data_IF_245056760578
#
_entry.id   IF_245056760578
#
_cell.length_a   1.000
_cell.length_b   1.000
_cell.length_c   1.000
_cell.angle_alpha   90.00
_cell.angle_beta   90.00
_cell.angle_gamma   90.00
#
_symmetry.space_group_name_H-M   'P 1'
#
loop_
_entity.id
_entity.type
_entity.pdbx_description
1 polymer ?
#
# COMPACT_ATOMS: atom_id res chain seq x y z
N UNK A 1 6.27 25.04 5.06
CA UNK A 1 6.34 23.65 4.57
C UNK A 1 5.12 23.33 4.17
N UNK A 2 5.11 23.42 2.95
CA UNK A 2 4.27 22.43 2.11
C UNK A 2 3.35 21.45 2.13
N UNK A 3 2.34 21.59 3.09
CA UNK A 3 1.60 20.50 3.78
C UNK A 3 1.27 19.35 2.17
N UNK A 4 1.39 18.15 2.19
CA UNK A 4 1.34 16.97 1.07
C UNK A 4 0.63 16.35 1.56
N UNK A 5 -0.71 16.02 0.73
CA UNK A 5 -1.53 14.76 0.91
C UNK A 5 -1.31 13.44 0.42
N UNK A 6 -0.03 13.33 0.07
CA UNK A 6 0.43 12.09 -0.75
C UNK A 6 1.53 11.96 -0.44
N UNK A 7 1.86 10.52 0.12
CA UNK A 7 2.96 9.74 0.79
C UNK A 7 3.36 9.26 -0.61
N UNK A 8 5.30 9.82 -0.02
CA UNK A 8 6.35 9.24 -1.65
C UNK A 8 6.34 7.86 -1.25
N UNK A 9 6.91 7.12 -2.33
CA UNK A 9 7.42 5.63 -2.01
C UNK A 9 8.01 5.33 -0.88
N UNK A 10 9.07 6.15 -0.65
CA UNK A 10 9.81 5.79 0.54
C UNK A 10 9.32 5.92 1.85
N UNK A 11 8.16 6.92 1.87
CA UNK A 11 7.03 6.76 3.28
C UNK A 11 6.78 5.68 3.38
N UNK A 12 6.17 5.26 2.14
CA UNK A 12 4.92 4.30 2.46
C UNK A 12 5.84 2.71 2.80
N UNK A 13 7.35 3.02 2.44
CA UNK A 13 8.45 1.87 2.37
C UNK A 13 8.40 1.49 3.86
N UNK A 14 8.26 2.82 4.67
CA UNK A 14 9.08 3.31 5.86
C UNK A 14 7.70 2.61 7.06
N UNK A 15 6.83 2.93 6.44
CA UNK A 15 5.32 2.55 7.64
C UNK A 15 5.36 0.73 7.15
N UNK A 16 5.56 0.73 6.06
CA UNK A 16 5.38 -0.80 5.70
C UNK A 16 5.95 -1.26 6.37
N UNK A 17 7.64 -1.42 6.46
CA UNK A 17 8.60 -1.93 7.28
C UNK A 17 8.52 -1.57 8.76
N UNK A 18 8.18 -0.88 8.93
CA UNK A 18 6.93 -0.79 10.52
C UNK A 18 6.08 -1.61 11.08
N UNK A 19 5.19 -1.75 9.95
CA UNK A 19 4.34 -3.32 10.18
C UNK A 19 5.09 -4.22 10.03
N UNK A 20 5.56 -4.52 9.65
CA UNK A 20 6.80 -6.20 9.06
C UNK A 20 7.61 -6.41 10.18
N UNK A 21 7.85 -5.16 11.19
CA UNK A 21 8.53 -5.42 12.54
C UNK A 21 7.86 -5.85 13.63
N UNK A 22 7.00 -5.70 13.38
CA UNK A 22 5.31 -5.97 14.61
C UNK A 22 4.91 -7.78 14.61
N UNK A 23 6.02 -8.41 13.59
CA UNK A 23 5.57 -9.79 13.51
C UNK A 23 7.22 -10.29 13.68
N UNK A 24 7.38 -11.45 14.00
CA UNK A 24 8.70 -12.18 13.86
C UNK A 24 9.18 -12.46 12.46
N UNK A 25 8.21 -12.65 11.49
CA UNK A 25 8.54 -13.17 10.09
C UNK A 25 7.83 -12.75 9.06
N UNK A 26 8.46 -12.07 7.85
CA UNK A 26 7.19 -11.39 6.56
C UNK A 26 6.60 -12.29 6.28
N UNK A 27 6.47 -13.67 6.28
CA UNK A 27 5.59 -14.70 6.37
C UNK A 27 4.57 -14.86 6.87
N UNK A 28 5.14 -14.24 8.46
CA UNK A 28 3.81 -14.08 9.60
C UNK A 28 2.96 -13.02 9.27
N UNK A 29 3.71 -11.97 8.70
CA UNK A 29 3.06 -10.21 8.19
C UNK A 29 2.17 -10.77 6.83
N UNK A 30 2.42 -11.46 5.77
CA UNK A 30 2.10 -12.27 4.72
C UNK A 30 0.60 -12.47 4.97
N UNK A 31 0.52 -13.52 5.76
CA UNK A 31 -0.59 -14.56 6.62
C UNK A 31 -1.90 -13.71 6.91
N UNK A 32 -0.89 -12.90 8.19
CA UNK A 32 -1.83 -11.79 8.77
C UNK A 32 -2.88 -11.12 8.08
N UNK A 33 -2.55 -10.79 6.43
CA UNK A 33 -3.66 -10.38 5.38
C UNK A 33 -3.96 -11.29 4.31
N UNK A 34 -3.27 -12.88 4.85
CA UNK A 34 -4.17 -13.60 3.98
C UNK A 34 -3.05 -13.67 2.39
N UNK A 35 -2.13 -13.13 2.36
CA UNK A 35 -1.33 -13.21 1.08
C UNK A 35 0.03 -13.68 1.10
N UNK A 36 0.38 -14.57 0.02
CA UNK A 36 1.60 -15.21 -0.17
C UNK A 36 2.99 -14.13 0.05
N UNK A 37 3.98 -14.85 1.27
CA UNK A 37 5.29 -14.29 1.29
C UNK A 37 5.31 -13.82 0.34
N UNK A 38 6.10 -14.29 -0.98
CA UNK A 38 6.23 -13.70 -1.81
C UNK A 38 6.38 -12.65 -2.71
N UNK A 39 4.95 -12.28 -2.60
CA UNK A 39 3.83 -11.25 -3.30
C UNK A 39 4.70 -9.97 -2.25
N UNK A 40 4.40 -10.54 -0.99
CA UNK A 40 4.89 -9.17 0.02
C UNK A 40 6.17 -8.70 -0.40
N UNK A 41 7.35 -9.80 -0.44
CA UNK A 41 8.70 -9.54 -0.76
C UNK A 41 8.54 -8.53 -2.08
N UNK A 42 8.33 -9.09 -3.10
CA UNK A 42 7.94 -8.30 -4.45
C UNK A 42 7.52 -6.88 -4.31
N UNK A 43 6.67 -6.83 -3.61
CA UNK A 43 6.40 -5.12 -2.88
C UNK A 43 7.56 -4.82 -2.67
N UNK A 44 7.88 -5.36 -1.10
CA UNK A 44 9.10 -4.50 -0.75
C UNK A 44 10.34 -4.01 -1.48
N UNK A 45 10.79 -5.03 -2.18
CA UNK A 45 11.65 -4.87 -3.35
C UNK A 45 11.42 -3.80 -3.86
N UNK A 46 10.29 -3.14 -4.68
CA UNK A 46 9.74 -2.40 -5.00
C UNK A 46 9.52 -2.77 -6.72
N UNK A 47 9.42 -4.55 -6.78
CA UNK A 47 9.38 -4.81 -8.11
C UNK A 47 8.05 -4.54 -8.32
N UNK A 48 6.88 -4.90 -7.22
CA UNK A 48 5.80 -4.46 -7.69
C UNK A 48 5.19 -3.38 -6.65
N UNK A 49 3.62 -2.50 -7.11
CA UNK A 49 3.34 -1.82 -5.97
C UNK A 49 2.77 -2.22 -5.02
N UNK A 50 2.72 -1.66 -3.68
CA UNK A 50 1.68 -2.11 -2.84
C UNK A 50 0.41 -2.07 -2.88
N UNK A 51 -0.07 -2.84 -2.66
CA UNK A 51 -1.39 -3.35 -2.86
C UNK A 51 -2.16 -2.65 -1.59
N UNK A 52 -3.48 -1.98 -1.82
CA UNK A 52 -4.43 -1.69 -0.41
C UNK A 52 -4.50 -2.67 0.87
N UNK A 53 -4.06 -3.53 0.67
CA UNK A 53 -4.26 -4.58 1.66
C UNK A 53 -2.95 -4.18 2.60
N UNK A 54 -2.26 -4.14 2.37
CA UNK A 54 -0.70 -3.90 2.34
C UNK A 54 -0.49 -2.69 3.19
N UNK A 55 -1.00 -1.54 1.90
CA UNK A 55 -1.21 -0.54 2.97
C UNK A 55 -2.50 0.16 4.19
N UNK A 56 -3.14 -0.51 4.04
CA UNK A 56 -4.36 -0.48 4.98
C UNK A 56 -3.59 -1.44 6.24
N UNK A 57 -3.23 -2.29 6.34
CA UNK A 57 -2.27 -3.58 7.28
C UNK A 57 -1.36 -2.43 8.19
N UNK A 58 -0.67 -1.52 7.35
CA UNK A 58 0.70 -0.68 7.63
C UNK A 58 0.07 0.63 8.08
N UNK A 59 -1.50 0.67 7.93
CA UNK A 59 -2.32 2.08 9.07
C UNK A 59 -2.67 2.95 7.85
N UNK A 60 -2.20 3.04 6.19
CA UNK A 60 -2.09 4.09 5.35
C UNK A 60 -3.37 3.96 4.81
N UNK A 61 -4.42 4.65 5.31
CA UNK A 61 -5.64 5.37 3.96
C UNK A 61 -5.35 5.84 2.95
N UNK A 62 -5.96 5.05 1.80
CA UNK A 62 -5.74 5.56 0.46
C UNK A 62 -6.71 6.47 0.61
N UNK A 63 -6.86 7.93 0.32
CA UNK A 63 -8.64 8.22 -0.52
C UNK A 63 -7.99 8.46 -1.71
N UNK A 64 -8.70 7.31 -2.87
CA UNK A 64 -8.86 7.83 -4.38
C UNK A 64 -9.88 8.72 -4.37
N UNK A 65 -9.75 9.94 -5.07
CA UNK A 65 -11.22 10.39 -5.68
C UNK A 65 -12.17 9.54 -6.28
N UNK A 66 -13.63 9.76 -6.28
CA UNK A 66 -14.16 9.12 -7.25
C UNK A 66 -13.80 9.06 -8.48
N UNK A 67 -13.83 7.99 -9.56
CA UNK A 67 -13.38 7.74 -10.88
C UNK A 67 -14.51 8.58 -11.56
N UNK A 68 -14.23 10.10 -11.80
CA UNK A 68 -15.25 11.19 -12.81
C UNK A 68 -15.60 9.94 -14.11
N UNK A 69 -17.01 9.59 -13.58
CA UNK A 69 -17.23 9.20 -15.03
C UNK A 69 -17.73 10.47 -15.92
N UNK A 70 -17.27 11.04 -16.51
CA UNK A 70 -17.55 12.13 -17.58
C UNK A 70 -18.75 11.16 -18.47
N UNK A 71 -19.62 11.41 -18.40
CA UNK A 71 -20.94 11.06 -19.65
C UNK A 71 -20.39 11.76 -20.59
N UNK A 72 -19.75 11.04 -21.28
CA UNK A 72 -19.74 11.79 -22.81
C UNK A 72 -20.97 11.70 -23.08
N UNK A 73 -21.55 12.95 -22.97
CA UNK A 73 -22.93 13.20 -23.63
C UNK A 73 -23.01 12.96 -25.15
N UNK A 74 -23.87 12.38 -25.98
CA UNK A 74 -24.08 11.83 -27.17
C UNK A 74 -24.03 13.32 -28.16
N UNK A 75 -23.23 13.19 -29.58
CA UNK A 75 -23.58 14.21 -30.04
C UNK A 75 -23.82 13.43 -31.31
#
# INVERSE_FOLDING_TARGET
MTRRNSLTDGERLGFVRRWLDTFQSEAAAARSIGMKRQQLNEMTNGEKPFSDRVLNAAGIKVVRPPAEYYLMDEI
#
